data_IF_536591987979
#
_entry.id   IF_536591987979
#
_cell.length_a   1.000
_cell.length_b   1.000
_cell.length_c   1.000
_cell.angle_alpha   90.00
_cell.angle_beta   90.00
_cell.angle_gamma   90.00
#
_symmetry.space_group_name_H-M   'P 1'
#
loop_
_entity.id
_entity.type
_entity.pdbx_description
1 polymer ?
#
# COMPACT_ATOMS: atom_id res chain seq x y z
N UNK A 1 11.96 -2.68 28.19
CA UNK A 1 9.94 -2.56 28.85
C UNK A 1 9.77 -1.38 28.03
N UNK A 2 9.54 -1.48 27.14
CA UNK A 2 9.41 -0.33 26.36
C UNK A 2 7.37 0.12 26.07
N UNK A 3 7.15 1.19 26.83
CA UNK A 3 5.62 1.75 26.77
C UNK A 3 5.10 2.11 25.40
N UNK A 4 4.29 1.87 24.93
CA UNK A 4 3.21 2.37 23.97
C UNK A 4 3.13 3.41 23.95
N UNK A 5 3.48 4.64 22.97
CA UNK A 5 3.05 6.09 23.10
C UNK A 5 2.18 6.03 22.68
N UNK A 6 1.02 6.80 22.96
CA UNK A 6 -0.36 7.15 22.84
C UNK A 6 -0.92 7.62 21.32
N UNK A 7 -1.54 6.89 20.59
CA UNK A 7 -1.76 7.16 19.48
C UNK A 7 -2.84 8.55 19.98
N UNK A 8 -3.04 9.91 19.54
CA UNK A 8 -3.26 10.67 19.50
C UNK A 8 -4.33 10.32 18.38
N UNK A 9 -5.91 10.45 17.87
CA UNK A 9 -6.56 10.50 16.84
C UNK A 9 -6.56 11.99 16.15
N UNK A 10 -5.88 11.10 14.74
CA UNK A 10 -5.75 12.86 14.17
C UNK A 10 -7.14 12.39 13.18
N UNK A 11 -8.32 13.23 13.23
CA UNK A 11 -9.84 13.14 12.68
C UNK A 11 -9.17 13.84 10.93
N UNK A 12 -9.41 12.54 9.96
CA UNK A 12 -9.09 13.15 9.04
C UNK A 12 -10.30 13.68 8.44
N UNK A 13 -9.80 15.72 8.46
CA UNK A 13 -10.81 16.81 7.57
C UNK A 13 -10.31 16.20 5.95
N UNK A 14 -11.75 15.63 5.60
CA UNK A 14 -11.85 15.61 3.91
C UNK A 14 -12.40 16.93 3.59
N UNK A 15 -11.92 17.71 3.28
CA UNK A 15 -11.95 19.22 2.88
C UNK A 15 -11.66 19.65 1.50
N UNK A 16 -11.99 19.00 0.48
CA UNK A 16 -11.71 19.54 -1.25
C UNK A 16 -12.08 20.96 -1.41
N UNK A 17 -10.89 21.83 -1.20
CA UNK A 17 -11.03 22.89 -1.98
C UNK A 17 -10.85 23.09 -3.41
N UNK A 18 -11.96 23.25 -4.41
CA UNK A 18 -11.36 22.81 -5.74
C UNK A 18 -10.57 24.83 -6.42
N UNK A 19 -9.57 24.70 -6.51
CA UNK A 19 -9.06 25.77 -6.59
C UNK A 19 -7.82 26.16 -6.48
N UNK A 20 -6.49 25.32 -6.68
CA UNK A 20 -5.11 25.58 -6.69
C UNK A 20 -4.24 24.77 -7.64
N UNK A 21 -3.85 24.91 -8.96
CA UNK A 21 -2.69 24.39 -10.10
C UNK A 21 -1.49 24.42 -8.82
N UNK A 22 -1.40 23.50 -7.85
CA UNK A 22 -0.39 23.18 -7.52
C UNK A 22 -0.37 21.64 -7.80
N UNK A 23 0.47 20.47 -8.84
CA UNK A 23 0.13 19.53 -9.21
C UNK A 23 0.52 18.84 -7.61
N UNK A 24 -0.83 18.29 -7.12
CA UNK A 24 -0.36 17.37 -5.71
C UNK A 24 1.22 16.92 -5.74
N UNK A 25 1.62 17.81 -4.80
CA UNK A 25 3.37 16.85 -4.72
C UNK A 25 3.14 15.02 -3.99
N UNK A 26 3.39 14.59 -4.99
CA UNK A 26 2.93 12.72 -4.49
C UNK A 26 3.38 12.54 -3.76
N UNK A 27 3.25 12.27 -1.99
CA UNK A 27 4.16 11.91 -1.26
C UNK A 27 4.12 10.50 -0.62
N UNK A 28 5.10 9.87 -0.51
CA UNK A 28 5.14 8.62 0.37
C UNK A 28 3.98 8.13 1.44
N UNK A 29 3.48 6.98 1.40
CA UNK A 29 2.92 6.82 2.45
C UNK A 29 3.06 7.01 3.85
N UNK A 30 4.08 6.33 4.08
CA UNK A 30 5.21 5.61 5.37
C UNK A 30 6.47 6.02 5.14
N UNK A 31 7.29 6.44 6.03
CA UNK A 31 8.92 6.49 6.48
C UNK A 31 9.15 5.30 7.54
N UNK A 32 9.90 4.26 6.91
CA UNK A 32 10.23 2.79 7.38
C UNK A 32 11.69 3.43 7.72
N UNK A 33 12.72 3.35 8.88
CA UNK A 33 13.85 2.68 9.09
C UNK A 33 14.30 1.21 8.93
N UNK A 34 14.91 1.09 8.28
CA UNK A 34 15.19 -0.42 8.29
C UNK A 34 16.58 -0.55 9.03
N UNK A 35 17.52 0.41 9.31
CA UNK A 35 18.10 -0.05 10.13
C UNK A 35 18.74 2.16 10.54
N UNK A 36 19.90 1.80 10.88
CA UNK A 36 20.54 3.15 11.82
C UNK A 36 20.81 4.58 10.57
N UNK A 37 20.77 3.73 9.25
CA UNK A 37 21.57 4.36 8.31
C UNK A 37 20.41 4.82 7.26
N UNK A 38 19.45 3.70 6.95
CA UNK A 38 18.99 3.50 5.89
C UNK A 38 17.52 3.61 6.14
N UNK A 39 16.98 4.70 5.78
CA UNK A 39 15.36 5.04 6.08
C UNK A 39 14.88 5.06 4.38
N UNK A 40 13.57 4.26 3.99
CA UNK A 40 12.75 4.20 3.20
C UNK A 40 11.55 5.11 3.06
N UNK A 41 11.22 5.46 2.09
CA UNK A 41 9.81 6.11 1.95
C UNK A 41 8.93 4.65 1.13
N UNK A 42 8.25 4.57 2.25
CA UNK A 42 7.26 3.20 1.25
C UNK A 42 5.39 3.94 0.70
N UNK A 43 5.34 4.11 -0.53
CA UNK A 43 3.92 4.42 -1.26
C UNK A 43 3.45 2.81 -1.51
N UNK A 44 2.36 2.94 -0.32
CA UNK A 44 1.09 1.48 -0.14
C UNK A 44 0.03 1.80 -1.71
N UNK A 45 0.07 1.00 -2.12
CA UNK A 45 -1.12 0.67 -3.43
C UNK A 45 -1.69 -0.96 -3.24
N UNK A 46 -3.11 -0.76 -2.85
CA UNK A 46 -4.18 -2.16 -2.82
C UNK A 46 -4.80 -2.41 -4.50
N UNK A 47 -4.39 -2.93 -5.26
CA UNK A 47 -5.09 -3.23 -6.46
C UNK A 47 -5.62 -4.58 -6.67
N UNK A 48 -6.96 -4.53 -7.58
CA UNK A 48 -7.90 -6.22 -7.76
C UNK A 48 -7.18 -6.38 -9.18
N UNK A 49 -6.94 -7.11 -9.16
CA UNK A 49 -6.38 -8.23 -10.81
C UNK A 49 -7.70 -8.52 -10.93
N UNK A 50 -8.76 -8.73 -10.68
CA UNK A 50 -9.98 -8.74 -11.34
C UNK A 50 -10.59 -8.18 -11.50
N UNK A 51 -10.22 -6.75 -11.27
CA UNK A 51 -11.28 -5.54 -11.71
C UNK A 51 -11.67 -5.42 -13.73
N UNK A 52 -12.52 -5.21 -13.79
CA UNK A 52 -12.58 -5.06 -15.31
C UNK A 52 -11.69 -4.78 -16.14
N UNK A 53 -11.06 -3.54 -15.79
CA UNK A 53 -9.59 -2.97 -16.81
C UNK A 53 -8.57 -3.50 -16.45
N UNK A 54 -8.71 -4.71 -15.74
CA UNK A 54 -7.33 -5.52 -15.46
C UNK A 54 -7.37 -7.04 -15.27
N UNK A 55 -8.68 -7.34 -15.41
CA UNK A 55 -8.99 -9.03 -15.55
C UNK A 55 -8.38 -10.12 -16.34
N UNK A 56 -8.26 -9.03 -17.82
CA UNK A 56 -7.58 -10.33 -18.67
C UNK A 56 -5.91 -10.01 -18.45
N UNK A 57 -4.93 -8.92 -17.98
CA UNK A 57 -3.68 -9.03 -17.38
C UNK A 57 -3.40 -9.48 -16.06
N UNK A 58 -4.71 -9.57 -15.21
CA UNK A 58 -3.95 -10.52 -13.90
C UNK A 58 -3.96 -11.75 -14.02
N UNK A 59 -5.20 -12.25 -14.58
CA UNK A 59 -5.29 -13.55 -15.03
C UNK A 59 -4.54 -14.51 -15.75
N UNK A 60 -3.77 -13.55 -17.03
CA UNK A 60 -2.68 -14.44 -17.92
C UNK A 60 -1.07 -14.32 -16.84
N UNK A 61 -1.06 -13.54 -16.37
CA UNK A 61 0.14 -12.97 -15.17
C UNK A 61 0.03 -12.09 -14.48
N UNK A 62 0.09 -12.69 -13.21
CA UNK A 62 -0.16 -12.18 -12.27
C UNK A 62 0.73 -11.29 -11.32
N UNK A 63 2.15 -11.84 -11.92
CA UNK A 63 3.72 -11.28 -11.76
C UNK A 63 4.15 -9.97 -12.51
N UNK A 64 3.83 -10.14 -13.70
CA UNK A 64 3.78 -9.00 -14.78
C UNK A 64 2.90 -8.06 -14.65
N UNK A 65 1.71 -8.37 -14.21
CA UNK A 65 0.69 -7.10 -13.81
C UNK A 65 1.16 -6.61 -12.50
N UNK A 66 1.50 -7.61 -11.25
CA UNK A 66 2.16 -6.36 -10.15
C UNK A 66 3.44 -5.61 -10.03
N UNK A 67 4.62 -6.21 -11.17
CA UNK A 67 5.52 -5.37 -11.78
C UNK A 67 5.18 -4.31 -12.68
N UNK A 68 4.87 -4.10 -13.26
CA UNK A 68 3.75 -3.09 -14.41
C UNK A 68 3.04 -2.11 -13.36
N UNK A 69 2.50 -2.51 -12.39
CA UNK A 69 1.98 -1.27 -11.34
C UNK A 69 3.21 -0.64 -10.62
N UNK A 70 3.89 -1.87 -9.86
CA UNK A 70 4.65 -1.07 -9.63
C UNK A 70 6.15 0.16 -10.34
N UNK A 71 6.26 -0.27 -11.29
CA UNK A 71 6.99 0.38 -12.65
C UNK A 71 6.26 1.97 -12.76
N UNK A 72 4.67 1.85 -12.59
CA UNK A 72 3.95 2.66 -12.82
C UNK A 72 3.86 3.94 -11.82
N UNK A 73 3.78 3.23 -10.75
CA UNK A 73 3.86 4.42 -9.33
C UNK A 73 5.16 4.99 -9.45
N UNK A 74 6.39 4.17 -9.68
CA UNK A 74 7.68 4.57 -9.98
C UNK A 74 8.01 5.59 -11.08
N UNK A 75 7.16 5.79 -12.15
CA UNK A 75 6.87 6.50 -13.56
C UNK A 75 6.63 7.91 -12.87
N UNK A 76 5.55 8.09 -12.26
CA UNK A 76 4.77 9.08 -11.43
C UNK A 76 5.88 9.39 -10.63
N UNK A 77 7.05 9.06 -9.49
CA UNK A 77 7.42 9.76 -9.13
C UNK A 77 8.81 10.30 -9.24
N UNK A 78 9.41 9.83 -10.55
CA UNK A 78 9.85 10.41 -11.30
C UNK A 78 9.46 11.67 -12.19
N UNK A 79 8.07 11.90 -12.59
CA UNK A 79 7.66 13.15 -13.27
C UNK A 79 7.79 14.08 -11.71
N UNK A 80 7.80 14.01 -10.49
CA UNK A 80 7.31 14.66 -9.51
C UNK A 80 8.64 15.52 -9.24
N UNK A 81 8.92 16.42 -8.99
CA UNK A 81 9.99 17.08 -9.32
C UNK A 81 10.39 17.01 -7.75
N UNK A 82 9.25 16.70 -6.70
CA UNK A 82 9.75 17.15 -4.98
C UNK A 82 10.30 15.53 -5.04
N UNK A 83 10.55 14.97 -5.44
CA UNK A 83 11.07 13.92 -5.08
C UNK A 83 12.34 13.17 -5.60
N UNK A 84 12.79 13.72 -6.83
CA UNK A 84 14.08 13.15 -7.43
C UNK A 84 15.02 13.15 -7.23
N UNK A 85 15.58 13.57 -5.67
CA UNK A 85 16.59 13.44 -5.31
C UNK A 85 16.38 12.40 -3.84
N UNK A 86 15.53 11.83 -3.88
CA UNK A 86 14.98 10.43 -3.18
C UNK A 86 14.49 9.45 -3.82
N UNK A 87 14.62 9.72 -4.99
CA UNK A 87 13.74 8.48 -5.66
C UNK A 87 14.51 6.76 -5.39
N UNK A 88 15.68 6.41 -5.15
CA UNK A 88 16.86 5.26 -4.58
C UNK A 88 16.14 4.78 -2.95
N UNK A 89 15.61 6.18 -2.21
CA UNK A 89 14.63 5.32 -1.02
C UNK A 89 13.31 5.17 -1.04
N UNK A 90 12.61 5.37 -2.40
CA UNK A 90 10.68 5.28 -2.88
C UNK A 90 11.08 3.50 -2.63
N UNK A 91 10.12 2.95 -2.25
CA UNK A 91 9.86 2.02 -2.65
C UNK A 91 8.14 1.52 -2.92
N UNK A 92 7.58 0.99 -4.27
CA UNK A 92 6.36 1.06 -4.38
C UNK A 92 6.41 -0.40 -3.89
N UNK A 93 5.16 -0.22 -2.91
CA UNK A 93 4.38 -1.89 -2.16
C UNK A 93 3.10 -1.56 -2.73
N UNK A 94 3.50 -2.38 -3.84
CA UNK A 94 2.29 -3.19 -4.07
C UNK A 94 1.67 -4.32 -3.64
N UNK A 95 0.11 -4.65 -3.62
CA UNK A 95 -0.63 -5.92 -3.02
C UNK A 95 -1.84 -5.87 -3.34
N UNK A 96 -2.26 -7.24 -3.83
CA UNK A 96 -3.39 -7.03 -4.29
C UNK A 96 -4.47 -7.26 -3.90
N UNK A 97 -5.57 -7.89 -3.44
CA UNK A 97 -6.67 -7.37 -2.61
C UNK A 97 -6.97 -8.93 -2.23
N UNK A 98 -6.18 -9.88 -3.05
CA UNK A 98 -5.91 -11.40 -2.29
C UNK A 98 -4.93 -11.66 -2.00
N UNK A 99 -4.09 -10.20 -1.69
CA UNK A 99 -2.62 -10.43 -0.60
C UNK A 99 -1.26 -10.64 -1.19
N UNK A 100 -1.53 -10.96 -2.74
CA UNK A 100 -0.25 -11.40 -3.44
C UNK A 100 0.42 -9.73 -3.40
N UNK A 101 1.85 -10.02 -3.39
CA UNK A 101 2.47 -9.10 -3.55
C UNK A 101 3.51 -8.92 -4.86
N UNK A 102 3.71 -7.91 -5.43
CA UNK A 102 4.62 -7.08 -6.04
C UNK A 102 6.16 -7.63 -5.54
N UNK A 103 7.43 -7.73 -6.66
CA UNK A 103 8.46 -7.98 -6.22
C UNK A 103 8.96 -7.02 -5.80
N UNK A 104 8.92 -6.22 -6.07
CA UNK A 104 9.19 -4.53 -4.90
C UNK A 104 9.20 -4.37 -3.83
N UNK A 105 7.54 -4.85 -3.05
CA UNK A 105 7.14 -4.96 -1.65
C UNK A 105 7.72 -6.25 -1.02
N UNK A 106 7.80 -7.41 -2.01
CA UNK A 106 8.38 -8.57 -1.26
C UNK A 106 9.82 -8.56 -0.82
N UNK A 107 10.61 -7.96 -1.66
CA UNK A 107 11.96 -7.71 -1.42
C UNK A 107 12.29 -6.66 -0.47
N UNK A 108 11.44 -5.59 0.02
CA UNK A 108 11.47 -4.85 0.60
C UNK A 108 10.94 -5.68 2.34
N UNK A 109 10.00 -6.57 2.36
CA UNK A 109 9.75 -7.13 3.17
C UNK A 109 10.94 -7.92 3.82
N UNK A 110 11.38 -8.66 2.48
CA UNK A 110 12.61 -9.86 3.04
C UNK A 110 13.60 -8.89 3.68
N UNK A 111 14.31 -7.85 2.57
CA UNK A 111 15.13 -7.02 3.68
C UNK A 111 15.37 -6.82 5.27
N UNK A 112 13.50 -6.05 5.35
CA UNK A 112 13.73 -5.98 6.71
C UNK A 112 13.70 -6.58 7.83
N UNK A 113 12.87 -7.75 7.11
CA UNK A 113 13.19 -9.23 8.04
C UNK A 113 14.51 -10.07 8.39
N UNK A 114 15.42 -10.08 6.96
CA UNK A 114 17.33 -9.98 7.22
C UNK A 114 17.89 -9.14 7.90
N UNK A 115 17.36 -8.11 8.43
CA UNK A 115 18.21 -6.59 9.13
C UNK A 115 17.52 -7.16 10.68
N UNK A 116 16.14 -7.27 10.79
CA UNK A 116 15.92 -7.73 12.00
C UNK A 116 16.08 -8.60 12.63
N UNK A 117 16.49 -9.94 11.97
CA UNK A 117 16.81 -11.29 12.63
C UNK A 117 18.14 -11.78 12.24
N UNK A 118 18.79 -11.23 11.12
CA UNK A 118 19.97 -11.71 10.51
C UNK A 118 19.33 -13.23 10.11
N UNK A 119 20.69 -13.85 11.15
CA UNK A 119 20.89 -16.11 10.68
C UNK A 119 19.95 -16.44 11.45
N UNK A 120 18.70 -15.82 11.83
CA UNK A 120 17.87 -16.58 12.60
C UNK A 120 16.71 -17.12 11.50
N UNK A 121 16.73 -17.89 10.78
CA UNK A 121 15.59 -18.56 9.88
C UNK A 121 14.16 -18.74 10.31
N UNK A 122 14.12 -19.47 11.09
CA UNK A 122 12.94 -19.50 11.93
C UNK A 122 12.19 -18.28 12.61
N UNK A 123 12.67 -17.31 12.85
CA UNK A 123 12.41 -16.10 13.24
C UNK A 123 11.67 -15.46 12.15
N UNK A 124 12.72 -15.40 11.48
CA UNK A 124 12.33 -14.42 10.12
C UNK A 124 11.08 -14.92 9.17
N UNK A 125 10.87 -16.07 9.28
CA UNK A 125 10.04 -16.76 8.66
C UNK A 125 8.62 -16.49 9.91
N UNK A 126 8.34 -16.68 11.22
CA UNK A 126 7.19 -16.20 11.84
C UNK A 126 7.13 -15.02 11.80
N UNK A 127 8.04 -14.24 11.43
CA UNK A 127 7.80 -12.65 11.44
C UNK A 127 6.96 -12.43 10.23
N UNK A 128 7.33 -13.01 9.25
CA UNK A 128 6.75 -12.79 7.62
C UNK A 128 5.44 -13.28 7.52
N UNK A 129 5.16 -14.47 8.49
CA UNK A 129 3.65 -14.97 7.92
C UNK A 129 3.19 -14.27 8.99
N UNK A 130 3.23 -13.81 10.32
CA UNK A 130 2.57 -12.73 11.59
C UNK A 130 2.42 -11.85 10.40
N UNK A 131 3.63 -11.06 9.61
CA UNK A 131 3.18 -9.69 8.58
C UNK A 131 1.99 -9.67 7.44
N UNK A 132 2.19 -11.12 6.55
CA UNK A 132 1.09 -11.20 5.73
C UNK A 132 0.04 -11.54 6.76
N UNK A 133 -0.37 -11.97 7.53
CA UNK A 133 -1.40 -12.67 8.11
C UNK A 133 -2.22 -11.22 8.37
N UNK A 134 -1.60 -10.45 9.06
CA UNK A 134 -1.98 -9.01 9.50
C UNK A 134 -2.36 -8.28 8.32
N UNK A 135 -1.34 -7.88 6.90
CA UNK A 135 -1.58 -7.35 5.61
C UNK A 135 -3.35 -8.06 5.12
N UNK A 136 -3.42 -9.25 5.45
CA UNK A 136 -4.25 -10.34 5.02
C UNK A 136 -5.73 -9.27 5.60
N UNK A 137 -5.39 -9.55 6.21
CA UNK A 137 -6.31 -9.33 7.81
C UNK A 137 -7.57 -7.70 7.59
N UNK A 138 -6.09 -6.86 7.15
CA UNK A 138 -6.16 -5.55 6.88
C UNK A 138 -7.03 -5.11 5.64
N UNK A 139 -6.52 -5.68 4.95
CA UNK A 139 -7.28 -5.84 3.37
C UNK A 139 -8.73 -6.30 3.59
N UNK A 140 -8.91 -7.56 4.21
CA UNK A 140 -10.56 -8.10 4.17
C UNK A 140 -11.44 -7.33 4.94
N UNK A 141 -10.55 -6.41 5.98
CA UNK A 141 -12.10 -5.24 6.86
C UNK A 141 -11.81 -4.29 5.66
N UNK A 142 -10.69 -3.82 4.97
CA UNK A 142 -10.92 -2.82 4.53
C UNK A 142 -12.14 -2.61 3.18
N UNK A 143 -11.89 -3.95 2.39
CA UNK A 143 -12.76 -4.76 1.35
C UNK A 143 -14.11 -4.96 1.76
N UNK A 144 -14.48 -5.61 2.82
CA UNK A 144 -15.94 -5.43 3.74
C UNK A 144 -16.43 -3.94 3.96
N UNK A 145 -15.58 -2.79 4.60
CA UNK A 145 -16.02 -1.97 4.80
C UNK A 145 -16.66 -1.24 3.57
N UNK A 146 -15.70 -1.32 2.78
CA UNK A 146 -16.21 -0.37 1.13
C UNK A 146 -17.70 -1.53 0.39
N UNK A 147 -17.91 -2.72 0.96
CA UNK A 147 -18.70 -3.06 0.17
C UNK A 147 -19.94 -3.20 0.86
N UNK A 148 -19.46 -2.67 2.28
CA UNK A 148 -20.98 -2.04 3.25
C UNK A 148 -21.40 -0.81 2.62
N UNK A 149 -20.24 -0.10 2.71
CA UNK A 149 -20.85 1.62 2.12
C UNK A 149 -21.37 1.38 1.01
N UNK A 150 -20.72 0.94 -0.14
CA UNK A 150 -21.91 1.02 -1.39
C UNK A 150 -22.80 -0.14 -1.40
N UNK A 151 -23.32 -0.68 -0.50
CA UNK A 151 -24.62 -1.35 -0.38
C UNK A 151 -25.31 -0.43 -0.12
N UNK A 152 -25.22 0.47 1.17
CA UNK A 152 -25.63 1.69 1.77
C UNK A 152 -26.09 2.50 0.74
N UNK A 153 -25.01 3.17 0.21
CA UNK A 153 -25.20 4.20 -0.78
C UNK A 153 -26.53 3.81 -2.11
N UNK A 154 -25.95 2.54 -2.52
CA UNK A 154 -27.46 2.25 -3.40
C UNK A 154 -28.37 1.73 -2.98
N UNK A 155 -28.71 1.44 -1.48
CA UNK A 155 -29.87 1.50 -1.01
C UNK A 155 -30.85 2.90 -0.95
N UNK A 156 -29.96 3.89 -0.49
CA UNK A 156 -30.29 5.39 -0.34
C UNK A 156 -30.82 5.58 -1.62
N UNK A 157 -30.04 5.55 -2.84
CA UNK A 157 -30.41 5.76 -4.28
C UNK A 157 -32.19 5.15 -4.94
N UNK A 158 -32.43 4.05 -4.27
CA UNK A 158 -33.22 3.14 -4.53
C UNK A 158 -34.54 4.01 -4.19
N UNK A 159 -34.44 4.37 -2.94
CA UNK A 159 -35.15 5.27 -1.81
C UNK A 159 -35.52 6.54 -2.41
N UNK A 160 -34.78 7.20 -3.06
CA UNK A 160 -35.18 8.16 -3.34
C UNK A 160 -35.70 8.16 -5.08
N UNK A 161 -35.79 7.00 -5.40
CA UNK A 161 -36.15 6.83 -6.99
C UNK A 161 -37.80 6.45 -6.68
N UNK A 162 -38.54 5.87 -5.42
CA UNK A 162 -39.89 5.99 -4.36
C UNK A 162 -40.59 7.02 -3.99
#
# INVERSE_FOLDING_TARGET
MVEPSSWQDGQARFGSQPGSSEAARKRPDLRVHVDFETTRLVDVQITSAVSKSYVTQGLQNMDAFLERRENDKMREYKKSSATKDNLSSIVPFVITTTGRMGPAAFAFLKKVADTAFGDRPRERARWAFRWLSRLNEVIAKGLATQLIGQTQYLRQQVERLR
#
